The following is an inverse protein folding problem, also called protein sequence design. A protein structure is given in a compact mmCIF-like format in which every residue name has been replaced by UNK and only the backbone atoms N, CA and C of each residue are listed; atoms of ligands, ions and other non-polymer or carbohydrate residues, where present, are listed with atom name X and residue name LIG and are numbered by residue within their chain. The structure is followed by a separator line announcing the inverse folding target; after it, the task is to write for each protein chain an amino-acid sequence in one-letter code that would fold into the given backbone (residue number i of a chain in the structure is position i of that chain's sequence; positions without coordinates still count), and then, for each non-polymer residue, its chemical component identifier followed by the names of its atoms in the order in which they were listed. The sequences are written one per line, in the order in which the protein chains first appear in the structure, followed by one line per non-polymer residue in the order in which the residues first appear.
data_IF_108914540224
#
_entry.id   IF_108914540224
#
_cell.length_a   1.000
_cell.length_b   1.000
_cell.length_c   1.000
_cell.angle_alpha   90.00
_cell.angle_beta   90.00
_cell.angle_gamma   90.00
#
_symmetry.space_group_name_H-M   'P 1'
#
loop_
_entity.id
_entity.type
_entity.pdbx_description
1 polymer ?
#
# COMPACT_ATOMS: atom_id res chain seq x y z
N UNK A 1 37.46 -33.45 41.97
CA UNK A 1 37.17 -32.92 42.99
C UNK A 1 36.03 -31.49 42.66
N UNK A 2 34.88 -31.52 42.51
CA UNK A 2 34.14 -31.96 43.37
C UNK A 2 34.09 -30.22 44.38
N UNK A 3 32.45 -30.17 44.35
CA UNK A 3 30.88 -30.03 44.28
C UNK A 3 30.68 -29.07 43.38
N UNK A 4 29.33 -29.31 42.67
CA UNK A 4 28.53 -29.73 42.88
C UNK A 4 27.38 -29.88 43.77
N UNK A 5 26.35 -28.73 43.91
CA UNK A 5 24.73 -28.46 44.12
C UNK A 5 24.07 -28.20 42.90
N UNK A 6 23.30 -28.89 43.14
CA UNK A 6 21.36 -28.90 42.27
C UNK A 6 20.26 -28.05 43.07
N UNK A 7 19.23 -27.23 42.31
CA UNK A 7 18.29 -26.63 42.66
C UNK A 7 17.67 -26.15 41.22
N UNK A 8 16.60 -27.48 40.87
CA UNK A 8 14.93 -27.63 41.13
C UNK A 8 14.42 -26.98 41.59
N UNK A 9 13.95 -25.93 40.87
CA UNK A 9 12.97 -25.29 40.63
C UNK A 9 11.46 -24.97 40.92
N UNK A 10 10.79 -24.11 40.16
CA UNK A 10 9.22 -23.75 40.75
C UNK A 10 9.15 -23.09 39.40
N UNK A 11 7.94 -23.65 38.39
CA UNK A 11 7.51 -23.31 37.10
C UNK A 11 6.26 -22.93 37.55
N UNK A 12 5.78 -22.01 37.74
CA UNK A 12 4.24 -21.48 38.03
C UNK A 12 3.64 -20.04 37.04
N UNK A 13 2.40 -20.71 36.73
CA UNK A 13 2.39 -19.84 35.41
C UNK A 13 1.58 -18.48 35.30
N UNK A 14 1.99 -17.50 34.65
CA UNK A 14 1.38 -16.49 34.63
C UNK A 14 0.97 -15.80 33.00
N UNK A 15 0.44 -16.92 31.92
CA UNK A 15 -0.01 -17.01 30.83
C UNK A 15 -1.29 -16.73 30.39
N UNK A 16 -2.01 -15.03 30.64
CA UNK A 16 -3.32 -14.89 30.64
C UNK A 16 -4.35 -13.20 30.42
N UNK A 17 -3.63 -12.67 30.10
CA UNK A 17 -3.59 -11.13 29.98
C UNK A 17 -3.62 -10.66 28.62
N UNK A 18 -3.30 -11.00 27.46
CA UNK A 18 -2.62 -10.46 26.22
C UNK A 18 -4.06 -11.07 25.28
N UNK A 19 -4.60 -11.53 25.42
CA UNK A 19 -6.17 -12.19 24.46
C UNK A 19 -7.49 -11.41 24.87
N UNK A 20 -7.61 -11.11 25.81
CA UNK A 20 -8.71 -10.17 26.00
C UNK A 20 -9.08 -8.67 25.51
N UNK A 21 -7.93 -7.59 25.38
CA UNK A 21 -8.20 -6.32 24.87
C UNK A 21 -8.53 -6.19 23.37
N UNK A 22 -7.66 -7.44 22.89
CA UNK A 22 -8.04 -7.24 21.46
C UNK A 22 -9.36 -7.76 20.43
N UNK A 23 -9.84 -8.53 21.61
CA UNK A 23 -11.65 -8.80 21.50
C UNK A 23 -12.12 -7.45 21.00
N UNK A 24 -12.19 -7.34 22.44
CA UNK A 24 -13.00 -5.28 22.71
C UNK A 24 -12.72 -4.14 21.26
N UNK A 25 -11.56 -4.14 21.32
CA UNK A 25 -11.52 -3.22 20.33
C UNK A 25 -12.45 -3.53 18.59
N UNK A 26 -12.68 -4.74 18.56
CA UNK A 26 -13.53 -5.15 17.35
C UNK A 26 -14.96 -5.16 17.12
N UNK A 27 -14.97 -4.76 18.32
CA UNK A 27 -17.27 -4.48 18.22
C UNK A 27 -17.35 -3.36 17.97
N UNK A 28 -16.64 -2.09 18.26
CA UNK A 28 -17.15 -0.80 17.69
C UNK A 28 -17.00 -0.41 16.82
N UNK A 29 -16.82 -1.23 15.86
CA UNK A 29 -16.39 -0.81 14.43
C UNK A 29 -17.54 -1.23 13.46
N UNK A 30 -18.69 -2.16 14.00
CA UNK A 30 -19.84 -3.07 13.55
C UNK A 30 -21.13 -1.80 13.25
N UNK A 31 -21.81 -0.92 14.09
CA UNK A 31 -22.46 -0.34 14.51
C UNK A 31 -23.52 0.48 13.21
N UNK A 32 -22.72 1.18 12.36
CA UNK A 32 -23.43 2.54 11.92
C UNK A 32 -23.65 2.24 10.81
N UNK A 33 -24.21 0.74 10.10
CA UNK A 33 -24.37 0.73 8.70
C UNK A 33 -25.46 -0.11 7.92
N UNK A 34 -26.64 0.43 8.90
CA UNK A 34 -28.05 -0.40 8.35
C UNK A 34 -29.67 0.71 8.68
N UNK A 35 -30.45 0.83 7.14
CA UNK A 35 -31.34 1.44 7.47
C UNK A 35 -31.23 2.84 7.28
N UNK A 36 -31.69 3.59 6.52
CA UNK A 36 -32.83 3.60 6.42
C UNK A 36 -33.44 3.09 4.60
N UNK A 37 -34.68 2.95 4.42
CA UNK A 37 -35.12 2.44 3.02
C UNK A 37 -37.07 2.83 3.31
N UNK A 38 -37.47 4.08 3.02
CA UNK A 38 -38.91 4.10 2.88
C UNK A 38 -39.27 5.55 2.85
N UNK A 39 -40.47 5.97 1.29
CA UNK A 39 -41.31 6.99 1.37
C UNK A 39 -42.83 6.93 2.06
N UNK A 40 -43.71 7.69 2.29
CA UNK A 40 -43.77 8.35 1.00
C UNK A 40 -44.35 9.53 0.85
N UNK A 41 -44.60 10.11 -0.27
CA UNK A 41 -45.83 10.92 -1.07
C UNK A 41 -46.62 12.22 0.04
N UNK A 42 -46.50 13.42 -0.78
CA UNK A 42 -47.54 13.96 -1.33
C UNK A 42 -46.97 15.66 -0.95
N UNK A 43 -47.94 16.27 -2.17
CA UNK A 43 -47.91 17.62 -2.13
C UNK A 43 -47.81 18.84 -3.14
N UNK A 44 -48.52 19.17 -4.02
CA UNK A 44 -49.23 20.24 -4.93
C UNK A 44 -48.37 21.78 -4.44
N UNK A 45 -47.62 22.46 -4.91
CA UNK A 45 -48.52 24.41 -5.22
C UNK A 45 -47.46 24.94 -5.98
N UNK A 46 -46.62 24.75 -7.24
CA UNK A 46 -47.17 25.94 -8.32
C UNK A 46 -46.90 27.50 -8.19
N UNK A 47 -46.38 27.55 -8.78
CA UNK A 47 -46.47 29.39 -9.56
C UNK A 47 -45.11 29.69 -9.75
N UNK A 48 -44.29 30.27 -11.39
CA UNK A 48 -45.47 30.50 -12.36
C UNK A 48 -44.76 30.92 -13.48
N UNK A 49 -44.39 31.56 -14.76
CA UNK A 49 -44.48 32.22 -14.87
C UNK A 49 -42.88 32.64 -15.87
N UNK A 50 -42.27 32.87 -17.35
CA UNK A 50 -43.08 32.57 -18.58
C UNK A 50 -42.02 32.06 -19.86
N UNK A 51 -42.27 31.81 -21.06
CA UNK A 51 -42.91 32.19 -22.46
C UNK A 51 -41.98 33.74 -22.85
N UNK A 52 -42.04 33.67 -23.84
CA UNK A 52 -42.11 33.22 -25.33
C UNK A 52 -40.78 33.34 -25.86
N UNK A 53 -40.54 32.74 -27.36
CA UNK A 53 -40.64 31.91 -28.36
C UNK A 53 -39.49 31.32 -28.81
N UNK A 54 -39.90 30.80 -29.72
CA UNK A 54 -40.92 30.26 -31.14
C UNK A 54 -40.09 29.31 -31.83
N UNK A 55 -41.06 29.08 -32.94
CA UNK A 55 -41.14 28.54 -34.29
C UNK A 55 -39.94 27.67 -35.08
N UNK A 56 -40.50 26.12 -35.12
CA UNK A 56 -40.31 25.03 -36.47
C UNK A 56 -40.16 26.13 -37.75
N UNK A 57 -38.85 25.42 -38.67
CA UNK A 57 -39.28 25.46 -39.68
C UNK A 57 -38.68 24.22 -40.57
N UNK A 58 -40.01 23.20 -41.46
CA UNK A 58 -39.29 22.05 -41.90
C UNK A 58 -39.29 21.78 -43.76
N UNK A 59 -38.37 21.63 -44.20
CA UNK A 59 -37.86 21.44 -45.28
C UNK A 59 -36.57 20.11 -45.35
N UNK A 60 -36.08 19.26 -45.98
CA UNK A 60 -36.64 18.33 -47.04
C UNK A 60 -35.04 18.54 -48.21
N UNK A 61 -34.89 17.81 -48.87
CA UNK A 61 -33.80 17.54 -49.73
C UNK A 61 -33.18 18.71 -50.39
N UNK A 62 -32.15 18.43 -50.44
CA UNK A 62 -31.01 19.35 -51.39
C UNK A 62 -29.85 18.28 -51.93
N UNK A 63 -29.69 18.37 -52.49
CA UNK A 63 -28.40 17.61 -53.60
C UNK A 63 -27.90 18.55 -54.76
N UNK A 64 -26.54 19.14 -54.41
CA UNK A 64 -25.89 19.53 -55.50
C UNK A 64 -24.08 19.69 -55.28
N UNK A 65 -23.29 19.39 -56.24
CA UNK A 65 -22.43 19.78 -56.94
C UNK A 65 -21.06 20.19 -55.92
N UNK A 66 -20.04 19.50 -55.91
CA UNK A 66 -18.82 19.05 -56.73
C UNK A 66 -18.06 20.57 -57.38
N UNK A 67 -16.96 20.86 -57.23
CA UNK A 67 -15.61 21.39 -57.96
C UNK A 67 -14.37 21.65 -57.07
N UNK A 68 -13.53 21.01 -57.27
CA UNK A 68 -12.79 20.49 -58.28
C UNK A 68 -11.43 20.73 -58.36
N UNK A 69 -10.61 19.99 -58.46
CA UNK A 69 -10.38 18.85 -58.62
C UNK A 69 -8.32 18.13 -58.12
N UNK A 70 -7.69 17.51 -57.96
CA UNK A 70 -7.72 15.98 -59.19
C UNK A 70 -7.27 14.57 -58.93
N UNK A 71 -6.46 13.90 -59.67
CA UNK A 71 -5.68 12.99 -59.04
C UNK A 71 -5.80 12.40 -57.88
N UNK A 72 -6.90 11.00 -58.97
CA UNK A 72 -6.87 9.52 -58.09
C UNK A 72 -7.63 8.55 -58.83
N UNK A 73 -7.58 8.62 -59.92
CA UNK A 73 -7.92 7.78 -60.95
C UNK A 73 -8.11 6.41 -61.21
N UNK A 74 -6.79 6.19 -60.93
CA UNK A 74 -5.86 4.92 -60.49
C UNK A 74 -6.57 3.82 -59.61
N UNK A 75 -7.27 4.62 -58.40
CA UNK A 75 -7.61 3.97 -57.31
C UNK A 75 -9.47 3.50 -57.32
N UNK A 76 -9.92 3.96 -58.61
CA UNK A 76 -11.24 3.78 -58.28
C UNK A 76 -12.23 2.99 -59.13
N UNK A 77 -11.00 2.35 -60.08
CA UNK A 77 -11.32 1.54 -61.00
C UNK A 77 -11.05 -0.20 -60.67
N UNK A 78 -10.17 -0.11 -59.78
CA UNK A 78 -9.46 -1.08 -58.76
C UNK A 78 -10.60 -1.35 -57.27
N UNK A 79 -11.06 -0.52 -57.32
CA UNK A 79 -12.02 -0.46 -55.91
C UNK A 79 -13.45 -0.97 -56.65
N UNK A 80 -13.75 -0.82 -57.73
CA UNK A 80 -14.97 -1.33 -58.69
C UNK A 80 -14.92 -2.46 -58.86
N UNK A 81 -13.94 -3.09 -59.23
CA UNK A 81 -13.79 -4.22 -60.09
C UNK A 81 -13.67 -5.79 -58.77
N UNK A 82 -13.27 -5.65 -57.78
CA UNK A 82 -12.93 -5.99 -56.59
C UNK A 82 -14.72 -6.02 -56.25
N UNK A 83 -14.90 -5.37 -55.92
CA UNK A 83 -16.38 -5.18 -55.04
C UNK A 83 -17.39 -6.05 -55.82
N UNK A 84 -17.14 -6.41 -57.26
CA UNK A 84 -18.15 -7.15 -57.69
C UNK A 84 -17.69 -8.60 -57.51
N UNK A 85 -16.89 -9.04 -57.27
CA UNK A 85 -16.76 -10.54 -56.86
C UNK A 85 -17.12 -10.83 -55.21
N UNK A 86 -17.96 -11.64 -54.85
CA UNK A 86 -18.78 -12.28 -53.36
C UNK A 86 -19.43 -11.10 -53.01
N UNK A 87 -20.43 -11.06 -52.94
CA UNK A 87 -21.70 -11.18 -51.98
C UNK A 87 -21.54 -12.66 -52.01
N UNK A 88 -21.02 -13.42 -51.25
CA UNK A 88 -21.22 -15.18 -50.87
C UNK A 88 -21.89 -14.75 -49.36
N UNK A 89 -23.01 -15.39 -49.20
CA UNK A 89 -23.38 -15.93 -48.03
C UNK A 89 -22.92 -16.77 -47.81
N UNK A 90 -21.93 -16.17 -46.50
CA UNK A 90 -21.34 -17.01 -45.42
C UNK A 90 -21.79 -18.05 -44.57
N UNK A 91 -21.94 -19.32 -45.12
CA UNK A 91 -22.52 -20.59 -44.27
C UNK A 91 -22.13 -20.71 -43.20
N UNK A 92 -20.84 -20.89 -43.09
CA UNK A 92 -19.79 -21.75 -42.21
C UNK A 92 -18.41 -20.92 -41.56
N UNK A 93 -17.65 -21.59 -40.33
CA UNK A 93 -16.59 -20.72 -40.01
C UNK A 93 -15.30 -21.14 -40.94
N UNK A 94 -15.17 -21.78 -41.70
CA UNK A 94 -14.37 -21.60 -42.67
C UNK A 94 -14.32 -21.01 -43.80
N UNK A 95 -15.90 -20.76 -44.10
CA UNK A 95 -15.97 -19.59 -45.73
C UNK A 95 -15.35 -18.35 -44.69
N UNK A 96 -16.14 -17.92 -43.22
CA UNK A 96 -16.04 -16.79 -42.57
C UNK A 96 -14.64 -16.39 -42.77
N UNK A 97 -13.61 -17.47 -42.35
CA UNK A 97 -12.13 -17.38 -42.28
C UNK A 97 -11.45 -17.00 -43.28
N UNK A 98 -12.12 -17.45 -44.24
CA UNK A 98 -11.54 -17.45 -45.98
C UNK A 98 -11.60 -16.19 -46.57
N UNK A 99 -13.00 -15.27 -45.86
CA UNK A 99 -13.64 -14.48 -47.04
C UNK A 99 -12.54 -13.10 -45.72
N UNK A 100 -12.66 -13.17 -44.21
CA UNK A 100 -11.51 -12.80 -43.38
C UNK A 100 -9.82 -12.50 -44.58
N UNK A 101 -9.32 -13.32 -45.08
CA UNK A 101 -8.23 -13.33 -45.76
C UNK A 101 -8.63 -12.96 -46.97
N UNK A 102 -9.75 -13.03 -47.58
CA UNK A 102 -10.29 -12.44 -48.79
C UNK A 102 -9.97 -10.36 -48.90
N UNK A 103 -10.39 -10.32 -47.22
CA UNK A 103 -10.84 -8.85 -47.25
C UNK A 103 -9.07 -8.32 -46.97
N UNK A 104 -8.19 -8.89 -46.39
CA UNK A 104 -6.58 -8.16 -46.22
C UNK A 104 -6.77 -7.11 -45.00
N UNK A 105 -7.04 -7.80 -44.05
CA UNK A 105 -7.00 -6.59 -42.91
C UNK A 105 -8.45 -5.53 -42.65
N UNK A 106 -8.66 -5.84 -44.08
CA UNK A 106 -10.07 -4.69 -43.22
C UNK A 106 -10.73 -5.08 -42.66
N UNK A 107 -11.37 -3.80 -41.42
CA UNK A 107 -12.38 -4.28 -40.36
C UNK A 107 -13.68 -4.70 -41.04
N UNK A 108 -13.61 -6.44 -39.86
CA UNK A 108 -14.84 -7.08 -40.13
C UNK A 108 -15.82 -6.46 -39.79
N UNK A 109 -17.31 -7.14 -39.69
CA UNK A 109 -18.76 -6.63 -39.11
C UNK A 109 -19.58 -7.70 -39.89
N UNK A 110 -19.66 -8.88 -38.78
CA UNK A 110 -20.45 -9.91 -38.75
C UNK A 110 -22.14 -9.27 -38.49
N UNK A 111 -23.06 -10.16 -39.50
CA UNK A 111 -24.24 -9.65 -39.67
C UNK A 111 -25.26 -11.05 -38.56
N UNK A 112 -25.85 -10.61 -37.88
CA UNK A 112 -26.77 -11.80 -37.40
C UNK A 112 -27.03 -13.08 -37.56
N UNK A 113 -27.47 -13.20 -39.17
CA UNK A 113 -27.43 -14.08 -39.96
C UNK A 113 -26.49 -14.88 -40.36
N UNK A 114 -25.09 -14.43 -40.37
CA UNK A 114 -24.22 -15.22 -40.69
C UNK A 114 -23.34 -15.44 -39.00
N UNK A 115 -23.24 -14.92 -37.89
CA UNK A 115 -23.51 -15.39 -37.00
C UNK A 115 -23.93 -16.15 -36.49
N UNK A 116 -25.31 -16.95 -36.62
CA UNK A 116 -25.90 -18.09 -36.57
C UNK A 116 -25.44 -18.71 -37.32
N UNK A 117 -24.89 -18.60 -38.81
CA UNK A 117 -24.63 -19.77 -39.38
C UNK A 117 -23.06 -20.37 -39.25
N UNK A 118 -22.43 -19.44 -39.01
CA UNK A 118 -20.95 -19.92 -38.13
C UNK A 118 -21.16 -20.58 -36.46
N UNK A 119 -22.22 -20.17 -35.76
CA UNK A 119 -22.58 -20.43 -34.31
C UNK A 119 -22.61 -22.11 -34.56
N UNK A 120 -23.75 -22.39 -35.90
CA UNK A 120 -24.06 -23.33 -36.64
C UNK A 120 -23.02 -24.88 -36.52
N UNK A 121 -22.08 -24.03 -36.75
CA UNK A 121 -20.91 -25.05 -37.74
C UNK A 121 -19.60 -24.98 -37.33
N UNK A 122 -19.21 -24.88 -36.46
CA UNK A 122 -18.01 -24.79 -35.37
C UNK A 122 -16.57 -24.66 -35.74
N UNK A 123 -16.65 -26.12 -36.06
CA UNK A 123 -15.41 -27.25 -35.93
C UNK A 123 -14.77 -26.41 -37.62
N UNK A 124 -13.25 -26.66 -37.51
CA UNK A 124 -12.01 -26.59 -38.12
C UNK A 124 -11.82 -27.86 -38.60
N UNK A 125 -12.53 -29.03 -39.08
CA UNK A 125 -12.13 -30.19 -39.62
C UNK A 125 -10.19 -30.16 -40.03
N UNK A 126 -9.73 -31.42 -39.55
CA UNK A 126 -8.13 -31.19 -40.74
C UNK A 126 -7.84 -30.63 -41.91
N UNK A 127 -8.22 -31.32 -43.09
CA UNK A 127 -8.39 -30.70 -44.08
C UNK A 127 -8.26 -29.24 -44.00
N UNK A 128 -9.93 -28.76 -43.86
CA UNK A 128 -10.11 -27.49 -43.82
C UNK A 128 -9.34 -26.70 -43.43
N UNK A 129 -9.08 -26.70 -42.12
CA UNK A 129 -7.94 -26.31 -41.52
C UNK A 129 -6.95 -25.82 -41.85
N UNK A 130 -6.23 -27.11 -42.34
CA UNK A 130 -5.10 -27.12 -43.40
C UNK A 130 -4.76 -26.40 -44.68
N UNK A 131 -5.86 -25.99 -45.24
CA UNK A 131 -6.20 -25.27 -46.63
C UNK A 131 -6.16 -24.05 -45.99
N UNK A 132 -7.20 -23.91 -45.13
CA UNK A 132 -6.71 -22.38 -43.90
C UNK A 132 -5.50 -21.84 -43.58
N UNK A 133 -4.76 -22.66 -42.87
CA UNK A 133 -3.53 -22.15 -42.58
C UNK A 133 -2.42 -22.11 -43.95
N UNK A 134 -2.27 -22.74 -45.55
CA UNK A 134 -1.59 -22.49 -46.13
C UNK A 134 -2.69 -21.38 -46.67
N UNK A 135 -3.62 -20.70 -46.26
CA UNK A 135 -3.72 -18.94 -47.27
C UNK A 135 -3.44 -17.85 -46.15
N UNK A 136 -3.51 -18.72 -45.15
CA UNK A 136 -2.99 -17.94 -43.67
C UNK A 136 -1.20 -17.18 -43.88
N UNK A 137 -0.37 -18.10 -44.73
CA UNK A 137 0.92 -18.24 -44.70
C UNK A 137 1.02 -16.75 -45.99
N UNK A 138 0.02 -16.65 -46.82
CA UNK A 138 0.00 -15.48 -47.86
C UNK A 138 -0.48 -14.13 -47.40
N UNK A 139 -0.61 -14.30 -46.00
CA UNK A 139 -0.86 -13.12 -45.28
C UNK A 139 0.53 -12.73 -43.96
N UNK A 140 1.78 -12.50 -44.98
CA UNK A 140 3.08 -12.07 -44.67
C UNK A 140 3.45 -10.52 -44.02
N UNK A 141 2.14 -10.33 -43.79
CA UNK A 141 1.93 -8.99 -43.26
C UNK A 141 0.79 -8.82 -42.08
N UNK A 142 0.47 -10.08 -41.36
CA UNK A 142 -0.15 -10.10 -40.24
C UNK A 142 -1.21 -9.38 -40.12
N UNK A 143 -1.93 -9.10 -41.48
CA UNK A 143 -3.21 -8.04 -41.35
C UNK A 143 -4.51 -8.62 -41.00
N UNK A 144 -4.97 -9.48 -41.16
CA UNK A 144 -5.83 -10.86 -40.83
C UNK A 144 -6.15 -10.91 -39.66
N UNK A 145 -5.39 -11.60 -39.26
CA UNK A 145 -5.48 -12.48 -37.77
C UNK A 145 -6.47 -11.69 -36.39
N UNK A 146 -5.71 -10.03 -36.33
CA UNK A 146 -6.14 -9.43 -35.11
C UNK A 146 -7.63 -8.94 -35.92
N UNK A 147 -8.47 -8.66 -36.71
CA UNK A 147 -9.15 -8.78 -37.38
C UNK A 147 -10.37 -9.69 -37.24
N UNK A 148 -9.59 -11.07 -37.31
CA UNK A 148 -10.99 -12.14 -37.19
C UNK A 148 -10.92 -12.05 -35.21
N UNK A 149 -10.30 -12.14 -34.64
CA UNK A 149 -10.41 -11.55 -32.93
C UNK A 149 -11.55 -10.70 -32.75
N UNK A 150 -10.78 -9.46 -32.97
CA UNK A 150 -11.87 -8.57 -32.90
C UNK A 150 -13.30 -8.82 -33.31
N UNK A 151 -13.85 -9.47 -34.83
CA UNK A 151 -15.42 -9.83 -35.22
C UNK A 151 -15.83 -10.98 -34.02
N UNK A 152 -14.96 -11.57 -33.59
CA UNK A 152 -15.65 -12.85 -32.93
C UNK A 152 -15.66 -12.23 -31.47
N UNK A 153 -14.98 -10.98 -31.14
CA UNK A 153 -14.87 -10.99 -29.23
C UNK A 153 -16.24 -10.42 -29.46
N UNK A 154 -17.47 -10.06 -29.66
CA UNK A 154 -18.15 -9.13 -29.30
C UNK A 154 -19.76 -10.62 -29.96
N UNK A 155 -19.13 -11.50 -30.16
CA UNK A 155 -20.17 -12.68 -30.29
C UNK A 155 -19.94 -13.06 -28.48
N UNK A 156 -21.69 -13.44 -27.80
CA UNK A 156 -21.85 -13.42 -26.43
C UNK A 156 -22.63 -14.86 -26.41
N UNK A 157 -22.65 -15.81 -25.78
CA UNK A 157 -22.82 -17.13 -25.16
C UNK A 157 -22.13 -18.45 -26.48
N UNK A 158 -21.34 -18.25 -27.11
CA UNK A 158 -20.72 -19.05 -27.75
C UNK A 158 -19.31 -19.35 -27.70
N UNK A 159 -19.09 -20.05 -26.19
CA UNK A 159 -17.57 -20.33 -26.00
C UNK A 159 -16.52 -21.11 -26.91
N UNK A 160 -17.26 -22.22 -27.59
CA UNK A 160 -16.25 -22.72 -28.23
C UNK A 160 -16.07 -21.89 -29.66
N UNK A 161 -17.16 -21.42 -30.07
CA UNK A 161 -16.35 -20.27 -31.48
C UNK A 161 -15.59 -19.85 -30.95
N UNK A 162 -15.39 -19.23 -29.74
CA UNK A 162 -14.01 -18.72 -29.32
C UNK A 162 -12.66 -19.44 -29.42
N UNK A 163 -12.98 -20.37 -28.78
CA UNK A 163 -11.81 -21.27 -28.28
C UNK A 163 -11.12 -21.79 -29.80
N UNK A 164 -12.19 -22.77 -30.99
CA UNK A 164 -11.92 -22.99 -31.83
C UNK A 164 -11.01 -21.31 -33.22
N UNK A 165 -11.85 -20.13 -33.23
CA UNK A 165 -11.46 -19.20 -33.62
C UNK A 165 -9.55 -18.60 -33.01
N UNK A 166 -9.77 -19.04 -31.26
CA UNK A 166 -8.51 -18.81 -31.08
C UNK A 166 -7.48 -19.37 -31.12
N UNK A 167 -7.68 -21.03 -31.54
CA UNK A 167 -7.17 -21.84 -31.71
C UNK A 167 -6.31 -21.47 -33.09
N UNK A 168 -7.25 -21.25 -33.70
CA UNK A 168 -6.55 -21.13 -35.73
C UNK A 168 -5.72 -19.77 -35.26
N UNK A 169 -5.95 -19.15 -34.58
CA UNK A 169 -4.69 -17.62 -35.00
C UNK A 169 -4.20 -17.92 -34.06
N UNK A 170 -3.77 -18.64 -32.74
CA UNK A 170 -2.78 -19.22 -32.19
C UNK A 170 -1.51 -19.86 -33.26
N UNK A 171 -2.25 -20.80 -33.97
CA UNK A 171 -1.34 -21.60 -34.79
C UNK A 171 -0.49 -21.04 -36.11
N UNK A 172 -1.55 -19.29 -36.97
CA UNK A 172 -0.99 -18.68 -37.84
C UNK A 172 -0.24 -18.17 -37.04
N UNK A 173 0.03 -17.76 -35.50
CA UNK A 173 0.81 -16.71 -35.17
C UNK A 173 2.23 -17.40 -35.00
N UNK A 174 2.16 -18.90 -34.17
CA UNK A 174 3.44 -19.63 -34.17
C UNK A 174 3.84 -20.03 -34.95
N UNK A 175 3.11 -20.20 -36.35
CA UNK A 175 3.79 -20.63 -38.00
C UNK A 175 4.55 -19.40 -37.94
N UNK A 176 4.27 -18.19 -38.16
CA UNK A 176 4.69 -17.05 -38.31
C UNK A 176 6.36 -16.17 -37.90
N UNK A 177 7.06 -16.81 -39.08
CA UNK A 177 8.33 -15.94 -38.03
C UNK A 177 9.27 -15.45 -37.24
N UNK A 178 8.06 -14.27 -37.13
CA UNK A 178 8.25 -13.21 -36.03
C UNK A 178 7.89 -13.65 -34.84
N UNK A 179 7.29 -14.75 -34.60
CA UNK A 179 7.07 -15.40 -32.89
C UNK A 179 7.62 -16.23 -32.85
N UNK A 180 8.74 -16.47 -33.46
CA UNK A 180 9.62 -17.95 -33.49
C UNK A 180 10.91 -17.59 -32.84
N UNK A 181 10.68 -15.94 -31.85
CA UNK A 181 11.93 -15.65 -30.62
C UNK A 181 11.22 -16.64 -29.09
N UNK A 182 11.82 -17.48 -28.79
CA UNK A 182 11.30 -18.05 -27.79
C UNK A 182 10.90 -17.13 -26.40
N UNK A 183 11.09 -15.92 -26.28
CA UNK A 183 10.00 -15.36 -24.97
C UNK A 183 8.73 -15.04 -25.83
N UNK A 184 8.34 -14.71 -26.85
CA UNK A 184 7.62 -13.68 -27.32
C UNK A 184 6.48 -15.60 -27.61
N UNK A 185 7.23 -16.57 -28.08
CA UNK A 185 6.30 -18.12 -27.80
C UNK A 185 5.65 -18.20 -26.92
N UNK A 186 6.75 -18.52 -25.75
CA UNK A 186 6.36 -18.77 -24.52
C UNK A 186 5.26 -17.62 -23.49
N UNK A 187 5.46 -16.51 -24.30
CA UNK A 187 4.43 -15.18 -23.70
C UNK A 187 3.14 -16.35 -24.77
N UNK A 188 3.03 -16.27 -26.20
CA UNK A 188 1.76 -16.34 -27.08
C UNK A 188 1.43 -18.04 -26.05
N UNK A 189 2.01 -18.57 -26.16
CA UNK A 189 1.83 -20.21 -25.08
C UNK A 189 1.49 -20.07 -23.86
N UNK A 190 1.28 -18.97 -23.25
CA UNK A 190 1.40 -18.95 -21.64
C UNK A 190 1.93 -19.64 -20.86
N UNK A 191 3.12 -19.92 -21.20
CA UNK A 191 4.00 -20.76 -19.79
C UNK A 191 4.61 -20.06 -18.56
N UNK A 192 4.51 -20.76 -17.75
CA UNK A 192 4.96 -20.07 -16.38
C UNK A 192 6.17 -19.47 -16.03
N UNK A 193 7.11 -19.96 -17.36
CA UNK A 193 8.76 -18.81 -18.14
C UNK A 193 8.26 -17.81 -19.14
N UNK A 194 7.68 -17.79 -19.53
CA UNK A 194 7.19 -16.64 -20.65
C UNK A 194 7.09 -15.01 -19.86
N UNK A 195 7.76 -13.95 -20.32
CA UNK A 195 7.20 -12.80 -20.37
C UNK A 195 5.95 -12.39 -19.74
N UNK A 196 5.19 -11.22 -19.18
CA UNK A 196 4.61 -10.63 -18.64
C UNK A 196 4.18 -9.99 -20.17
N UNK A 197 2.79 -9.49 -20.68
CA UNK A 197 2.10 -9.17 -21.62
C UNK A 197 3.07 -7.79 -22.30
N UNK A 198 3.32 -6.58 -21.31
CA UNK A 198 3.84 -5.42 -21.39
C UNK A 198 5.57 -5.79 -22.45
N UNK A 199 6.36 -6.55 -21.30
CA UNK A 199 7.85 -6.81 -21.71
C UNK A 199 7.61 -7.84 -23.27
N UNK A 200 6.52 -8.75 -23.70
CA UNK A 200 6.30 -9.58 -24.78
C UNK A 200 5.63 -8.66 -25.92
N UNK A 201 5.19 -7.63 -25.85
CA UNK A 201 5.05 -6.44 -26.47
C UNK A 201 5.82 -5.84 -27.25
N UNK A 202 6.77 -5.30 -26.25
CA UNK A 202 8.36 -4.48 -26.27
C UNK A 202 9.27 -5.31 -27.05
N UNK A 203 9.45 -6.51 -26.58
CA UNK A 203 10.44 -7.46 -27.24
C UNK A 203 9.92 -7.55 -28.67
N UNK A 204 8.63 -7.89 -29.06
CA UNK A 204 7.80 -7.84 -30.50
C UNK A 204 8.56 -6.68 -31.50
N UNK A 205 8.23 -5.19 -30.50
CA UNK A 205 8.51 -4.32 -31.26
C UNK A 205 9.95 -3.78 -31.80
N UNK A 206 10.68 -4.54 -30.94
CA UNK A 206 11.85 -3.97 -30.60
C UNK A 206 12.78 -4.88 -32.09
N UNK A 207 12.31 -6.31 -32.63
CA UNK A 207 12.51 -7.00 -33.37
C UNK A 207 13.06 -6.65 -34.47
N UNK A 208 14.78 -6.45 -35.38
CA UNK A 208 14.92 -6.37 -36.46
C UNK A 208 14.20 -7.24 -37.35
N UNK A 209 13.03 -6.62 -37.93
CA UNK A 209 12.21 -7.03 -38.99
C UNK A 209 13.08 -7.67 -40.48
N UNK A 210 13.59 -6.89 -40.35
CA UNK A 210 14.86 -7.11 -41.93
C UNK A 210 15.68 -7.94 -42.60
N UNK A 211 16.14 -8.77 -40.88
CA UNK A 211 16.58 -10.43 -40.77
C UNK A 211 15.56 -11.79 -40.63
N UNK A 212 14.33 -11.31 -41.28
CA UNK A 212 13.42 -12.37 -41.02
C UNK A 212 13.95 -13.13 -42.59
N UNK A 213 14.25 -14.30 -42.45
CA UNK A 213 14.17 -15.07 -43.78
C UNK A 213 13.63 -15.75 -44.19
N UNK A 214 12.58 -16.41 -43.03
CA UNK A 214 11.58 -17.43 -43.27
C UNK A 214 9.91 -16.84 -43.99
N UNK A 215 10.02 -15.89 -44.81
CA UNK A 215 8.76 -15.50 -45.03
C UNK A 215 8.18 -15.63 -46.57
N UNK A 216 7.46 -16.26 -46.69
CA UNK A 216 6.78 -16.97 -47.80
C UNK A 216 6.58 -16.35 -48.97
N UNK A 217 7.63 -15.83 -49.53
CA UNK A 217 7.92 -13.91 -50.46
C UNK A 217 8.59 -14.48 -51.37
N UNK A 218 7.74 -14.08 -52.63
CA UNK A 218 8.85 -14.23 -53.66
C UNK A 218 9.50 -12.65 -53.86
N UNK A 219 9.84 -11.84 -53.54
CA UNK A 219 10.42 -10.79 -53.12
C UNK A 219 10.73 -9.83 -51.57
N UNK A 220 12.10 -9.83 -51.39
CA UNK A 220 12.08 -8.62 -50.18
C UNK A 220 11.15 -7.32 -49.94
N UNK A 221 10.40 -7.70 -48.49
CA UNK A 221 9.44 -6.56 -48.05
C UNK A 221 10.79 -5.34 -47.90
N UNK A 222 9.84 -4.00 -48.25
CA UNK A 222 9.98 -2.53 -48.08
C UNK A 222 10.35 -2.10 -47.15
N UNK A 223 11.04 -0.92 -46.59
CA UNK A 223 10.83 -0.85 -45.02
C UNK A 223 9.45 0.13 -44.63
N UNK A 224 8.51 0.18 -45.39
CA UNK A 224 7.31 0.55 -44.72
C UNK A 224 6.47 -0.87 -44.62
N UNK A 225 6.49 -1.66 -45.28
CA UNK A 225 5.89 -2.80 -44.93
C UNK A 225 6.54 -3.88 -43.53
N UNK A 226 7.50 -3.69 -43.49
CA UNK A 226 8.37 -4.14 -42.07
C UNK A 226 7.69 -3.68 -41.21
N UNK A 227 7.35 -2.36 -41.47
CA UNK A 227 6.60 -1.26 -40.46
C UNK A 227 5.37 -1.56 -39.81
N UNK A 228 4.73 -1.72 -41.08
CA UNK A 228 3.17 -2.21 -41.31
C UNK A 228 3.00 -4.30 -40.50
N UNK A 229 4.36 -5.03 -40.48
CA UNK A 229 3.98 -6.00 -40.16
C UNK A 229 4.51 -5.80 -38.36
N UNK A 230 5.30 -5.04 -38.29
CA UNK A 230 5.83 -4.33 -36.62
C UNK A 230 4.35 -4.18 -36.14
N UNK A 231 3.44 -3.25 -36.76
CA UNK A 231 2.16 -3.26 -35.99
C UNK A 231 1.39 -3.78 -36.08
N UNK A 232 0.88 -4.42 -37.07
CA UNK A 232 0.18 -5.98 -37.33
C UNK A 232 0.44 -6.75 -36.08
N UNK A 233 1.81 -6.97 -36.10
CA UNK A 233 2.05 -8.04 -35.21
C UNK A 233 1.82 -8.01 -33.35
N UNK A 234 2.33 -6.76 -33.30
CA UNK A 234 2.19 -6.27 -31.70
C UNK A 234 1.00 -6.41 -31.74
N UNK A 235 0.21 -5.67 -32.81
CA UNK A 235 -1.66 -5.33 -32.65
C UNK A 235 -2.48 -6.76 -32.35
N UNK A 236 -1.94 -7.32 -33.16
CA UNK A 236 -2.39 -9.22 -33.25
C UNK A 236 -2.12 -9.78 -31.37
N UNK A 237 -0.98 -9.42 -31.15
CA UNK A 237 -0.02 -10.16 -29.96
C UNK A 237 -1.22 -9.58 -28.38
N UNK A 238 -1.44 -8.22 -29.04
CA UNK A 238 -2.34 -7.40 -27.94
C UNK A 238 -3.73 -7.84 -27.82
N UNK A 239 -4.50 -8.14 -28.54
CA UNK A 239 -5.60 -8.88 -29.06
C UNK A 239 -5.42 -9.63 -28.37
N UNK A 240 -4.87 -10.63 -28.83
CA UNK A 240 -4.44 -12.20 -28.19
C UNK A 240 -4.60 -12.11 -26.69
N UNK A 241 -3.84 -10.93 -25.97
CA UNK A 241 -3.71 -10.97 -24.17
C UNK A 241 -4.94 -10.74 -23.85
N UNK A 242 -5.86 -9.66 -24.96
CA UNK A 242 -6.81 -9.03 -24.16
C UNK A 242 -7.98 -10.43 -23.82
N UNK A 243 -8.15 -11.17 -24.91
CA UNK A 243 -8.90 -11.81 -24.97
C UNK A 243 -8.24 -13.32 -23.91
N UNK A 244 -7.20 -14.03 -24.06
CA UNK A 244 -6.44 -14.91 -23.73
C UNK A 244 -6.14 -14.90 -21.86
N UNK A 245 -5.23 -13.70 -21.69
CA UNK A 245 -5.24 -13.33 -20.21
C UNK A 245 -5.86 -12.29 -19.68
N UNK A 246 -7.12 -12.10 -19.73
CA UNK A 246 -8.06 -10.87 -19.64
C UNK A 246 -7.83 -9.14 -19.57
N UNK A 247 -6.06 -8.64 -20.14
CA UNK A 247 -5.90 -7.58 -20.31
C UNK A 247 -7.05 -6.63 -20.47
N UNK A 248 -6.74 -5.96 -19.07
CA UNK A 248 -7.40 -4.94 -19.15
C UNK A 248 -7.22 -3.57 -20.21
N UNK A 249 -8.12 -2.43 -20.41
CA UNK A 249 -7.43 -1.63 -21.78
C UNK A 249 -6.92 -0.74 -21.18
N UNK A 250 -6.64 -0.37 -19.68
CA UNK A 250 -5.68 0.73 -19.44
C UNK A 250 -4.49 0.55 -19.67
N UNK A 251 -4.33 -1.40 -19.09
CA UNK A 251 -2.79 -1.72 -19.24
C UNK A 251 -2.23 -1.96 -20.77
N UNK A 252 -3.21 -2.16 -21.57
CA UNK A 252 -2.61 -2.19 -23.01
C UNK A 252 -2.68 -1.24 -23.63
N UNK A 253 -3.51 -0.08 -23.30
CA UNK A 253 -3.03 1.26 -23.30
C UNK A 253 -1.38 2.05 -23.06
N UNK A 254 -1.15 1.24 -21.84
CA UNK A 254 0.01 2.23 -21.60
C UNK A 254 0.87 0.94 -21.82
N UNK A 255 0.99 -0.64 -22.47
CA UNK A 255 1.78 -1.28 -23.06
C UNK A 255 1.98 -0.60 -24.54
N UNK A 256 0.91 -0.48 -25.01
CA UNK A 256 0.97 0.00 -26.63
C UNK A 256 1.86 1.62 -26.77
N UNK A 257 1.51 2.07 -25.87
CA UNK A 257 2.43 3.45 -25.58
C UNK A 257 3.27 3.24 -25.75
N UNK A 258 4.41 2.35 -25.04
CA UNK A 258 5.84 2.04 -24.16
C UNK A 258 6.19 1.14 -25.69
N UNK A 259 5.29 0.25 -26.56
CA UNK A 259 6.03 -0.51 -27.29
C UNK A 259 6.54 0.25 -28.82
N UNK A 260 5.02 0.92 -29.20
CA UNK A 260 4.94 1.85 -30.21
C UNK A 260 5.16 2.85 -30.21
N UNK A 261 4.29 3.78 -29.66
CA UNK A 261 3.83 4.90 -30.05
C UNK A 261 4.85 5.96 -29.58
N UNK A 262 5.56 5.82 -28.48
CA UNK A 262 6.45 6.87 -27.63
C UNK A 262 7.93 6.59 -28.26
N UNK A 263 8.33 5.05 -28.78
CA UNK A 263 9.39 5.05 -29.56
C UNK A 263 8.81 6.05 -31.18
N UNK A 264 7.54 5.70 -32.16
CA UNK A 264 7.69 6.29 -33.27
C UNK A 264 7.63 7.62 -32.73
N UNK A 265 7.03 8.36 -31.95
CA UNK A 265 6.67 10.13 -31.22
C UNK A 265 8.65 10.32 -31.61
N UNK A 266 9.57 9.77 -31.45
CA UNK A 266 10.37 10.04 -30.74
C UNK A 266 11.67 10.07 -32.15
N UNK A 267 10.93 9.57 -33.37
CA UNK A 267 12.11 9.62 -34.64
C UNK A 267 11.88 10.84 -35.33
N UNK A 268 10.52 11.87 -35.15
CA UNK A 268 10.21 12.93 -35.58
C UNK A 268 11.31 14.20 -35.29
N UNK A 269 12.69 14.64 -35.78
CA UNK A 269 13.20 15.30 -35.24
C UNK A 269 12.81 17.23 -35.94
N UNK A 270 11.89 17.14 -36.75
CA UNK A 270 11.19 18.33 -37.78
C UNK A 270 9.91 19.01 -37.13
N UNK A 271 10.26 20.11 -36.35
CA UNK A 271 9.15 20.59 -36.34
C UNK A 271 7.84 20.40 -37.24
N UNK A 272 8.26 20.95 -38.51
CA UNK A 272 7.21 21.00 -39.27
C UNK A 272 6.93 19.48 -39.92
N UNK A 273 7.12 18.35 -39.85
CA UNK A 273 6.81 16.87 -39.58
C UNK A 273 6.37 16.89 -38.64
N UNK A 274 6.92 17.04 -37.28
CA UNK A 274 5.98 16.95 -35.88
C UNK A 274 4.15 17.48 -36.09
N UNK A 275 4.02 18.72 -36.79
CA UNK A 275 2.75 19.41 -36.81
C UNK A 275 1.76 18.64 -38.20
N UNK A 276 2.49 18.95 -39.25
CA UNK A 276 2.16 17.71 -40.05
C UNK A 276 1.56 15.97 -39.47
N UNK A 277 2.75 15.39 -38.78
CA UNK A 277 1.75 13.81 -38.03
C UNK A 277 0.96 14.66 -37.10
N UNK A 278 0.41 15.58 -36.83
CA UNK A 278 -0.47 15.95 -35.50
C UNK A 278 -1.87 16.29 -36.12
N UNK A 279 -1.59 16.74 -37.36
CA UNK A 279 -2.80 17.43 -38.26
C UNK A 279 -3.55 16.33 -38.86
N UNK A 280 -2.67 14.94 -39.62
CA UNK A 280 -3.20 13.75 -40.80
C UNK A 280 -3.13 12.95 -39.72
N UNK A 281 -3.97 12.90 -38.60
CA UNK A 281 -4.19 12.05 -37.59
C UNK A 281 -5.89 11.90 -38.35
N UNK A 282 -5.76 9.97 -38.83
CA UNK A 282 -7.42 10.04 -39.43
C UNK A 282 -7.99 9.20 -38.16
N UNK A 283 -7.55 9.04 -36.76
CA UNK A 283 -8.38 7.83 -35.98
C UNK A 283 -8.68 8.59 -34.74
N UNK A 284 -9.03 9.84 -34.53
CA UNK A 284 -9.87 10.71 -33.86
C UNK A 284 -10.21 9.54 -32.58
N UNK A 285 -10.89 9.04 -32.33
CA UNK A 285 -11.56 8.21 -31.84
C UNK A 285 -10.64 7.45 -30.87
N UNK A 286 -9.56 6.58 -31.76
CA UNK A 286 -8.47 6.03 -31.52
C UNK A 286 -7.63 6.96 -29.92
N UNK A 287 -7.14 8.06 -30.57
CA UNK A 287 -6.28 9.17 -29.98
C UNK A 287 -7.57 9.07 -28.74
N UNK A 288 -8.36 9.66 -28.73
CA UNK A 288 -9.55 10.22 -27.61
C UNK A 288 -9.82 9.13 -26.61
N UNK A 289 -9.90 7.75 -26.51
CA UNK A 289 -9.57 6.68 -25.71
C UNK A 289 -7.92 6.67 -25.52
N UNK A 290 -6.86 6.73 -26.06
CA UNK A 290 -5.61 6.85 -25.38
C UNK A 290 -5.54 7.70 -24.28
N UNK A 291 -6.23 9.37 -25.08
CA UNK A 291 -5.61 10.45 -24.18
C UNK A 291 -6.87 10.42 -22.75
N UNK A 292 -7.90 9.55 -22.59
CA UNK A 292 -9.02 9.22 -21.97
C UNK A 292 -8.08 8.73 -21.18
N UNK A 293 -7.49 7.35 -21.10
CA UNK A 293 -6.83 6.54 -20.33
C UNK A 293 -5.34 7.06 -19.51
N UNK A 294 -4.89 8.21 -20.16
CA UNK A 294 -3.67 8.78 -19.25
C UNK A 294 -4.03 10.23 -18.42
N UNK A 295 -4.87 10.19 -18.67
CA UNK A 295 -6.03 11.44 -18.35
C UNK A 295 -6.49 11.01 -16.55
N UNK A 296 -7.17 9.28 -16.75
CA UNK A 296 -7.49 8.79 -15.89
C UNK A 296 -6.62 8.93 -14.67
N UNK A 297 -5.15 8.21 -15.56
CA UNK A 297 -3.91 7.37 -14.88
C UNK A 297 -3.30 8.65 -13.83
N UNK A 298 -3.68 10.21 -14.78
CA UNK A 298 -3.14 11.52 -13.93
C UNK A 298 -3.70 11.74 -13.14
N UNK A 299 -5.25 11.63 -12.86
CA UNK A 299 -6.19 11.62 -11.82
C UNK A 299 -5.86 10.83 -10.63
N UNK A 300 -5.71 9.87 -11.13
CA UNK A 300 -5.45 8.37 -10.09
C UNK A 300 -4.34 8.91 -9.23
N UNK A 301 -2.74 8.86 -10.22
CA UNK A 301 -1.99 9.41 -9.58
C UNK A 301 -1.84 10.36 -8.55
N UNK A 302 -2.57 11.46 -8.78
CA UNK A 302 -2.81 12.91 -7.89
C UNK A 302 -3.58 12.66 -6.89
N UNK A 303 -4.52 11.62 -6.94
CA UNK A 303 -5.57 11.37 -5.76
C UNK A 303 -4.41 10.42 -5.11
N UNK A 304 -3.54 9.73 -5.12
CA UNK A 304 -2.83 8.83 -4.77
C UNK A 304 -1.86 9.79 -3.70
N UNK A 305 -1.01 10.79 -4.44
CA UNK A 305 -0.04 11.98 -4.14
C UNK A 305 -1.13 12.87 -2.57
N UNK A 306 -2.07 13.13 -2.95
CA UNK A 306 -2.92 14.22 -2.12
C UNK A 306 -3.43 13.10 -1.12
N UNK A 307 -3.56 11.40 -0.99
CA UNK A 307 -4.20 11.11 0.35
C UNK A 307 -2.33 10.59 1.11
N UNK A 308 -1.89 10.18 0.19
CA UNK A 308 -0.05 10.52 1.16
C UNK A 308 0.33 11.36 1.73
N UNK A 309 0.07 12.63 1.32
CA UNK A 309 0.37 14.02 1.49
C UNK A 309 -0.37 14.27 3.17
N UNK A 310 -1.77 14.03 3.15
CA UNK A 310 -2.36 14.01 4.45
C UNK A 310 -2.08 13.03 5.18
N UNK A 311 -1.55 12.20 4.99
CA UNK A 311 -1.56 10.68 6.06
C UNK A 311 0.36 11.71 6.69
N UNK A 312 1.32 11.91 6.13
CA UNK A 312 2.34 12.86 6.25
C UNK A 312 2.11 13.76 7.05
N UNK A 313 0.84 14.74 6.56
CA UNK A 313 0.76 15.84 7.48
C UNK A 313 0.16 15.29 9.04
N UNK A 314 -0.61 14.67 9.06
CA UNK A 314 -1.53 13.39 10.02
C UNK A 314 -0.13 13.24 11.10
N UNK A 315 0.53 12.08 10.40
CA UNK A 315 1.58 11.34 11.15
C UNK A 315 2.67 12.94 11.61
N UNK A 316 2.78 14.07 11.28
CA UNK A 316 3.62 15.55 11.53
C UNK A 316 3.55 15.50 12.65
N UNK A 317 1.81 16.02 12.81
CA UNK A 317 1.08 16.12 13.53
C UNK A 317 1.03 15.46 15.12
N UNK A 318 0.67 14.13 14.66
CA UNK A 318 1.07 13.13 15.75
C UNK A 318 2.51 12.95 16.27
N UNK A 319 3.74 13.30 15.71
CA UNK A 319 4.63 13.79 16.32
C UNK A 319 5.19 14.52 17.09
N UNK A 320 4.59 15.92 16.73
CA UNK A 320 4.65 17.45 17.40
C UNK A 320 3.66 17.00 18.61
N UNK A 321 2.67 16.54 18.71
CA UNK A 321 1.66 16.33 20.09
C UNK A 321 2.19 15.10 20.65
N UNK A 322 3.34 14.07 20.69
CA UNK A 322 4.04 13.33 21.05
C UNK A 322 5.17 14.12 21.76
N UNK A 323 5.75 14.59 20.63
CA UNK A 323 6.88 15.31 21.38
C UNK A 323 6.84 16.32 22.46
N UNK A 324 5.54 17.15 22.58
CA UNK A 324 5.30 18.22 23.71
C UNK A 324 4.79 17.32 24.88
N UNK A 325 4.24 15.96 24.82
CA UNK A 325 3.82 14.87 25.90
C UNK A 325 5.62 14.74 26.47
N UNK A 326 6.36 14.02 25.63
CA UNK A 326 7.41 13.61 26.04
C UNK A 326 8.40 14.90 26.88
N UNK A 327 8.47 16.33 26.28
CA UNK A 327 9.11 17.80 27.02
C UNK A 327 8.15 17.90 27.95
N UNK A 328 6.78 17.47 28.19
CA UNK A 328 5.78 17.89 29.37
C UNK A 328 6.05 16.83 30.45
N UNK A 329 6.87 15.59 30.44
CA UNK A 329 6.85 14.50 30.89
C UNK A 329 8.42 14.44 31.51
N UNK A 330 9.42 15.12 30.80
CA UNK A 330 10.37 14.84 31.57
C UNK A 330 10.58 16.40 32.36
N UNK A 331 9.71 17.67 31.51
CA UNK A 331 9.63 18.53 33.48
C UNK A 331 8.85 18.28 34.30
N UNK A 332 8.12 17.68 34.04
CA UNK A 332 7.63 16.53 35.47
C UNK A 332 8.46 15.76 36.05
N UNK A 333 9.09 15.12 35.61
CA UNK A 333 10.74 13.90 35.98
C UNK A 333 11.55 15.05 37.10
N UNK A 334 12.02 15.93 36.60
CA UNK A 334 13.04 17.39 36.20
C UNK A 334 12.53 17.89 37.85
N UNK A 335 11.05 18.05 38.34
CA UNK A 335 10.59 18.32 39.02
C UNK A 335 10.27 17.41 40.37
N UNK A 336 10.04 16.37 40.13
CA UNK A 336 10.24 15.32 41.04
C UNK A 336 11.28 14.89 41.73
N UNK A 337 12.32 15.11 40.64
CA UNK A 337 14.18 14.87 41.24
C UNK A 337 14.46 16.57 42.53
N UNK A 338 14.21 17.83 42.35
CA UNK A 338 14.22 18.61 42.76
C UNK A 338 12.91 18.35 44.38
N UNK A 339 11.88 17.98 44.65
CA UNK A 339 11.64 17.73 45.64
C UNK A 339 11.89 16.49 46.34
N UNK A 340 12.34 15.14 45.38
CA UNK A 340 13.47 14.55 46.20
C UNK A 340 14.40 15.07 46.63
N UNK A 341 15.56 15.45 45.99
CA UNK A 341 16.40 16.11 46.65
C UNK A 341 16.07 17.02 47.83
N UNK A 342 15.29 17.87 47.87
CA UNK A 342 14.71 18.85 49.07
C UNK A 342 14.45 18.52 50.52
N UNK A 343 13.80 17.33 49.97
CA UNK A 343 13.29 16.06 50.86
C UNK A 343 14.33 15.43 51.76
N UNK A 344 15.49 15.04 51.04
CA UNK A 344 17.33 14.38 51.17
C UNK A 344 17.54 15.39 52.38
N UNK A 345 17.70 16.49 51.78
CA UNK A 345 18.82 17.55 51.92
C UNK A 345 17.53 18.01 54.08
N UNK A 346 16.18 17.74 53.70
CA UNK A 346 15.77 18.64 55.00
C UNK A 346 16.03 17.61 55.89
N UNK A 347 15.85 16.07 55.58
CA UNK A 347 16.22 14.67 55.91
C UNK A 347 17.18 14.63 56.81
N UNK A 348 18.42 14.95 56.16
CA UNK A 348 19.37 14.92 56.63
C UNK A 348 19.99 15.89 57.64
N UNK A 349 19.19 17.04 57.66
CA UNK A 349 19.51 18.39 58.14
C UNK A 349 19.20 18.01 59.70
N UNK A 350 17.92 17.46 59.97
CA UNK A 350 16.64 16.78 60.72
C UNK A 350 17.59 15.65 61.93
N UNK A 351 18.22 14.83 60.73
CA UNK A 351 19.00 13.85 61.05
C UNK A 351 20.19 14.16 62.67
N UNK A 352 20.92 15.44 61.68
CA UNK A 352 21.70 16.16 62.47
C UNK A 352 21.52 16.62 63.29
N UNK A 353 20.11 17.36 63.77
CA UNK A 353 19.80 18.19 64.87
C UNK A 353 19.25 16.98 65.73
N UNK A 354 18.55 16.01 65.54
CA UNK A 354 18.53 14.69 66.68
C UNK A 354 19.42 14.24 66.57
N UNK A 355 20.36 14.24 66.21
CA UNK A 355 21.63 13.36 66.54
C UNK A 355 22.78 14.58 67.77
N UNK A 356 22.80 15.43 67.49
CA UNK A 356 23.03 16.75 67.98
C UNK A 356 22.45 16.79 69.76
N UNK A 357 20.93 16.63 69.20
CA UNK A 357 20.33 16.79 70.62
C UNK A 357 20.42 15.28 71.19
N UNK A 358 20.78 14.29 70.49
CA UNK A 358 20.96 13.02 71.26
C UNK A 358 22.25 13.08 72.11
N UNK A 359 23.35 14.12 71.62
CA UNK A 359 24.89 13.61 72.09
C UNK A 359 24.18 15.00 73.25
N UNK A 360 24.03 15.83 73.53
CA UNK A 360 23.55 16.84 74.65
C UNK A 360 22.78 16.15 75.69
N UNK A 361 21.85 15.39 75.39
CA UNK A 361 21.54 14.54 76.60
C UNK A 361 22.09 13.37 77.22
N UNK A 362 22.73 13.00 76.04
CA UNK A 362 24.20 12.47 76.65
C UNK A 362 24.78 12.65 77.47
N UNK A 363 25.25 13.66 77.39
CA UNK A 363 26.30 14.27 77.92
C UNK A 363 25.98 15.13 79.37
N UNK A 364 24.36 15.64 79.33
CA UNK A 364 23.65 16.01 80.75
C UNK A 364 23.14 14.41 81.53
N UNK A 365 23.24 12.94 81.24
CA UNK A 365 23.12 11.76 81.56
C UNK A 365 24.65 11.50 82.78
N UNK A 366 25.87 11.55 81.60
CA UNK A 366 26.87 10.95 82.08
C UNK A 366 27.28 12.91 82.98
N UNK A 367 26.81 13.62 82.82
CA UNK A 367 27.27 14.69 83.81
C UNK A 367 26.82 14.49 85.33
N UNK A 368 25.18 14.27 85.10
CA UNK A 368 24.41 14.14 86.45
C UNK A 368 24.73 12.67 87.32
N UNK A 369 24.98 11.59 86.24
CA UNK A 369 25.79 10.34 86.63
C UNK A 369 27.32 10.40 87.76
N UNK A 370 27.87 11.46 86.97
CA UNK A 370 29.32 11.11 87.67
C UNK A 370 29.11 12.40 88.84
N UNK A 371 28.25 13.37 88.90
CA UNK A 371 27.75 14.18 90.02
C UNK A 371 27.01 12.71 90.94
N UNK A 372 26.30 12.35 90.45
CA UNK A 372 25.72 11.38 91.55
C UNK A 372 26.54 10.61 92.04
N UNK A 373 27.48 10.13 91.35
CA UNK A 373 28.21 8.73 91.76
C UNK A 373 29.73 9.69 92.47
N UNK A 374 29.59 10.74 92.52
CA UNK A 374 30.82 11.67 93.15
C UNK A 374 30.13 11.68 94.80
N UNK A 375 29.03 12.41 94.27
CA UNK A 375 27.88 12.69 96.06
C UNK A 375 28.10 11.51 96.80
N UNK A 376 27.53 10.25 96.28
CA UNK A 376 27.27 8.88 96.64
C UNK A 376 29.34 8.21 97.76
N UNK A 377 30.17 9.01 96.73
CA UNK A 377 31.81 8.14 96.75
C UNK A 377 31.85 9.47 98.22
N UNK A 378 31.64 9.58 98.10
CA UNK A 378 31.57 10.93 99.73
C UNK A 378 31.36 10.77 100.68
N UNK A 379 29.55 10.26 100.58
CA UNK A 379 28.51 10.26 101.21
C UNK A 379 29.18 8.60 102.52
N UNK A 380 29.63 7.73 101.41
CA UNK A 380 30.18 6.41 101.36
C UNK A 380 31.23 6.22 102.13
N UNK A 381 32.30 7.25 102.00
CA UNK A 381 33.84 7.87 102.85
C UNK A 381 33.18 8.61 103.99
N UNK A 382 32.37 9.04 103.96
CA UNK A 382 31.93 9.56 105.72
C UNK A 382 31.34 8.60 106.57
N UNK A 383 30.36 7.95 106.15
CA UNK A 383 30.02 6.16 106.83
C UNK A 383 31.28 5.41 107.12
N UNK A 384 32.24 5.64 106.02
CA UNK A 384 33.34 4.43 106.52
C UNK A 384 34.38 5.12 107.86
N UNK A 385 34.88 6.13 107.51
CA UNK A 385 35.14 6.84 108.78
C UNK A 385 34.49 7.21 110.01
N UNK A 386 33.16 7.10 109.53
CA UNK A 386 32.06 6.76 110.91
C UNK A 386 32.13 5.48 112.01
N UNK A 387 32.50 4.59 110.89
CA UNK A 387 32.35 3.24 110.90
C UNK A 387 33.44 2.77 112.03
N UNK A 388 34.97 3.15 111.36
CA UNK A 388 36.11 3.73 111.90
C UNK A 388 36.10 4.18 113.42
N UNK A 389 35.91 5.02 113.29
CA UNK A 389 35.09 6.06 114.58
C UNK A 389 34.46 5.10 115.53
N UNK A 390 33.87 3.62 115.34
CA UNK A 390 32.67 3.47 116.66
C UNK A 390 34.06 2.04 116.66
N UNK A 391 34.77 1.70 115.77
CA UNK A 391 35.65 0.27 115.53
C UNK A 391 36.56 0.77 116.59
N UNK A 392 36.93 2.15 116.99
CA UNK A 392 38.47 2.17 117.85
C UNK A 392 37.54 2.31 119.51
N UNK A 393 38.42 1.78 120.40
CA UNK A 393 37.95 1.72 121.37
C UNK A 393 38.52 2.82 122.46
N UNK A 394 38.13 3.33 123.05
CA UNK A 394 36.91 3.75 123.30
C UNK A 394 35.69 4.10 122.45
N UNK A 395 34.40 3.90 121.80
CA UNK A 395 33.98 3.89 120.66
C UNK A 395 33.47 5.36 120.70
N UNK A 396 33.36 5.74 119.38
CA UNK A 396 33.29 7.33 119.47
C UNK A 396 32.03 7.98 119.00
N UNK A 397 30.75 7.20 119.30
CA UNK A 397 29.14 7.06 119.37
C UNK A 397 29.03 8.64 118.55
N UNK A 398 29.34 9.68 118.79
CA UNK A 398 28.90 11.27 118.40
C UNK A 398 29.99 11.50 117.79
N UNK A 399 30.73 11.09 116.66
CA UNK A 399 31.39 10.80 115.57
C UNK A 399 30.38 10.43 114.33
N UNK A 400 30.11 9.14 114.75
CA UNK A 400 29.06 8.54 113.90
C UNK A 400 27.91 9.42 113.61
N UNK A 401 27.53 9.86 114.88
CA UNK A 401 26.26 10.42 114.91
C UNK A 401 26.04 11.67 114.10
N UNK A 402 27.15 12.69 114.35
CA UNK A 402 27.72 13.82 113.68
C UNK A 402 27.73 13.48 111.80
N UNK A 403 28.30 12.06 111.50
CA UNK A 403 29.01 11.91 110.11
C UNK A 403 27.07 11.33 109.63
N UNK A 404 26.37 10.89 110.02
CA UNK A 404 25.39 9.94 110.00
C UNK A 404 24.48 11.25 109.53
N UNK A 405 24.20 12.50 110.34
CA UNK A 405 23.45 13.56 110.02
C UNK A 405 23.80 13.85 109.00
N UNK A 406 25.33 14.32 108.59
CA UNK A 406 25.53 15.02 107.65
C UNK A 406 25.13 14.24 106.28
N UNK A 407 25.02 13.14 105.86
CA UNK A 407 25.09 12.07 105.20
C UNK A 407 23.21 12.17 104.95
N UNK A 408 22.55 12.06 105.92
CA UNK A 408 21.05 12.39 105.76
C UNK A 408 20.74 13.33 105.43
N UNK A 409 21.45 14.25 105.51
CA UNK A 409 21.27 16.03 104.96
C UNK A 409 21.75 16.11 103.56
N UNK A 410 22.93 15.65 103.45
CA UNK A 410 23.21 15.80 102.13
C UNK A 410 22.26 14.91 100.81
N UNK A 411 22.07 13.39 101.63
CA UNK A 411 20.95 12.97 100.62
C UNK A 411 19.90 13.65 100.39
N UNK A 412 19.07 14.06 101.56
CA UNK A 412 17.41 14.98 101.53
C UNK A 412 17.76 15.93 100.51
N UNK A 413 18.93 16.54 100.28
CA UNK A 413 19.19 17.56 99.50
C UNK A 413 19.22 16.98 98.18
N UNK A 414 19.81 16.05 97.87
CA UNK A 414 20.20 15.31 96.56
C UNK A 414 18.66 14.78 96.33
N UNK A 415 18.04 14.83 97.03
CA UNK A 415 16.91 13.74 96.75
C UNK A 415 15.91 14.82 95.84
N UNK A 416 15.74 16.10 96.91
CA UNK A 416 14.92 17.36 96.21
C UNK A 416 15.69 18.09 95.48
N UNK A 417 16.91 18.24 95.37
CA UNK A 417 17.83 18.42 93.65
C UNK A 417 17.26 17.73 92.63
N UNK A 418 17.26 16.34 92.68
CA UNK A 418 16.82 15.60 91.54
C UNK A 418 15.03 15.53 91.71
N UNK A 419 14.31 15.65 92.40
CA UNK A 419 12.30 16.05 92.59
C UNK A 419 12.57 17.48 92.23
N UNK A 420 13.28 18.65 91.76
CA UNK A 420 13.20 19.92 91.12
C UNK A 420 13.13 20.27 89.87
N UNK A 421 13.70 19.12 88.83
CA UNK A 421 14.00 19.11 87.63
C UNK A 421 12.77 18.39 86.84
N UNK A 422 11.92 18.11 87.41
CA UNK A 422 10.19 17.95 86.82
C UNK A 422 9.48 18.75 87.30
#
# INVERSE_FOLDING_TARGET
MSDSQKSSGENRATGGTAQSELAEAQSVLKSDFTQSKEGPDTGNTIDERAEQEGKNVSTDTGNMNKSGNDVTDNANQSRKEFAKKAKRDIKDLAEFIAYAYSRKGQRLSLKPKVEKAVCDSLRLEGETRSRLLELAKEDVLLAVPRQILLAVRNITGYPVLKSEVWGFVKEVLIRHPVFSIPEIEGALNNLDHGPDPGTALAALAEVDYSKLTDLVRKKPLKPKDYEMLRVNATYSLAVWFTETRNLSLEKLNQYLFAALWQPQALISKDETARLQTLTDICDLPGVGLACLGFKQQADQQMQIVASAKRAEESAIEHLRSLKSSYEELQRKIGEQDREISSLREALQIEKQNHEHTRTHMNDDLEHLRSRFLRRLKAEVSLLDEGLHALRRDPPKIRVMEDHAERVLDSLKKGIKELGSDE
#
